data_IF_933313372473
#
_entry.id   IF_933313372473
#
_cell.length_a   1.000
_cell.length_b   1.000
_cell.length_c   1.000
_cell.angle_alpha   90.00
_cell.angle_beta   90.00
_cell.angle_gamma   90.00
#
_symmetry.space_group_name_H-M   'P 1'
#
loop_
_entity.id
_entity.type
_entity.pdbx_description
1 polymer ?
#
# COMPACT_ATOMS: atom_id res chain seq x y z
N UNK A 1 14.36 -17.68 -27.61
CA UNK A 1 12.65 -17.02 -28.88
C UNK A 1 11.83 -16.66 -27.85
N UNK A 2 11.64 -15.21 -28.25
CA UNK A 2 10.49 -14.64 -27.43
C UNK A 2 9.30 -14.87 -27.86
N UNK A 3 8.38 -15.60 -27.40
CA UNK A 3 6.58 -15.25 -27.50
C UNK A 3 5.30 -15.07 -26.91
N UNK A 4 4.50 -14.51 -27.50
CA UNK A 4 3.08 -14.03 -26.80
C UNK A 4 1.89 -15.44 -27.00
N UNK A 5 1.73 -15.42 -25.14
CA UNK A 5 0.77 -16.31 -25.30
C UNK A 5 -0.38 -15.70 -24.32
N UNK A 6 -1.35 -16.69 -24.00
CA UNK A 6 -2.54 -16.15 -23.56
C UNK A 6 -2.52 -16.55 -22.06
N UNK A 7 -2.52 -15.79 -21.58
CA UNK A 7 -2.83 -16.19 -19.69
C UNK A 7 -3.50 -17.45 -19.22
N UNK A 8 -3.28 -18.34 -19.06
CA UNK A 8 -3.60 -19.54 -18.64
C UNK A 8 -5.12 -19.77 -18.00
N UNK A 9 -5.96 -19.04 -17.56
CA UNK A 9 -7.47 -18.70 -17.00
C UNK A 9 -7.96 -17.90 -18.12
N UNK A 10 -7.42 -17.47 -19.35
CA UNK A 10 -8.51 -17.02 -20.45
C UNK A 10 -8.80 -17.66 -21.75
N UNK A 11 -9.39 -17.85 -22.02
CA UNK A 11 -10.25 -18.41 -23.28
C UNK A 11 -10.32 -17.62 -24.15
N UNK A 12 -10.60 -18.10 -25.85
CA UNK A 12 -10.94 -17.23 -26.52
C UNK A 12 -11.95 -18.01 -27.59
N UNK A 13 -13.52 -17.10 -27.92
CA UNK A 13 -14.60 -17.89 -28.55
C UNK A 13 -14.96 -17.03 -29.72
N UNK A 14 -14.90 -17.58 -30.73
CA UNK A 14 -15.38 -17.26 -31.82
C UNK A 14 -16.88 -17.20 -31.98
N UNK A 15 -17.64 -16.19 -32.31
CA UNK A 15 -19.30 -16.72 -33.07
C UNK A 15 -19.38 -16.57 -34.15
N UNK A 16 -20.54 -16.92 -34.72
CA UNK A 16 -20.93 -17.33 -36.07
C UNK A 16 -20.76 -15.94 -36.58
N UNK A 17 -20.69 -14.91 -36.20
CA UNK A 17 -21.13 -13.61 -36.55
C UNK A 17 -19.72 -13.10 -36.44
N UNK A 18 -18.78 -14.03 -36.50
CA UNK A 18 -17.73 -13.46 -36.77
C UNK A 18 -16.67 -12.55 -35.52
N UNK A 19 -18.10 -12.32 -34.21
CA UNK A 19 -17.22 -11.87 -33.19
C UNK A 19 -16.16 -12.46 -32.34
N UNK A 20 -15.02 -12.44 -31.83
CA UNK A 20 -14.24 -12.96 -31.25
C UNK A 20 -14.45 -12.34 -29.55
N UNK A 21 -14.96 -13.33 -28.66
CA UNK A 21 -14.47 -12.65 -27.22
C UNK A 21 -13.88 -14.02 -26.38
N UNK A 22 -13.07 -12.77 -25.05
CA UNK A 22 -12.05 -13.57 -24.42
C UNK A 22 -12.95 -13.30 -22.90
N UNK A 23 -12.67 -14.93 -22.53
CA UNK A 23 -13.52 -15.03 -21.02
C UNK A 23 -12.15 -15.20 -20.33
N UNK A 24 -12.59 -14.72 -18.90
CA UNK A 24 -11.31 -14.71 -17.83
C UNK A 24 -12.38 -14.39 -16.61
N UNK A 25 -11.78 -15.47 -14.95
CA UNK A 25 -12.61 -15.06 -14.27
C UNK A 25 -13.94 -14.70 -13.79
N UNK A 26 -14.94 -15.21 -14.81
CA UNK A 26 -16.37 -14.71 -15.03
C UNK A 26 -16.48 -13.36 -15.40
N UNK A 27 -15.60 -12.99 -16.08
CA UNK A 27 -15.86 -11.95 -17.33
C UNK A 27 -15.51 -12.12 -18.40
N UNK A 28 -15.78 -11.34 -19.21
CA UNK A 28 -15.69 -11.28 -21.02
C UNK A 28 -15.54 -9.73 -21.72
N UNK A 29 -15.04 -9.82 -22.43
CA UNK A 29 -14.37 -8.70 -23.19
C UNK A 29 -14.67 -8.80 -24.68
N UNK A 30 -15.63 -8.45 -25.46
CA UNK A 30 -15.49 -8.36 -27.09
C UNK A 30 -14.28 -7.82 -27.54
N UNK A 31 -13.58 -8.72 -28.26
CA UNK A 31 -12.57 -7.93 -28.94
C UNK A 31 -12.91 -7.20 -30.44
N UNK A 32 -13.95 -7.78 -30.83
CA UNK A 32 -14.29 -7.54 -32.13
C UNK A 32 -14.49 -8.38 -33.45
N UNK A 33 -14.89 -8.08 -34.42
CA UNK A 33 -15.41 -8.81 -35.38
C UNK A 33 -14.03 -9.50 -36.47
N UNK A 34 -13.78 -10.66 -36.38
CA UNK A 34 -12.64 -11.02 -36.90
C UNK A 34 -12.68 -11.79 -37.92
N UNK A 35 -12.30 -12.43 -39.69
CA UNK A 35 -12.21 -13.45 -39.69
C UNK A 35 -12.06 -14.93 -39.32
N UNK A 36 -12.90 -15.92 -39.77
CA UNK A 36 -12.51 -17.17 -38.89
C UNK A 36 -11.27 -17.55 -38.84
N UNK A 37 -10.62 -17.68 -40.20
CA UNK A 37 -9.04 -17.97 -40.34
C UNK A 37 -8.05 -16.74 -39.35
N UNK A 38 -8.44 -15.66 -39.31
CA UNK A 38 -7.81 -15.68 -37.91
C UNK A 38 -8.15 -15.66 -36.54
N UNK A 39 -9.19 -15.79 -36.48
CA UNK A 39 -9.89 -16.62 -34.87
C UNK A 39 -9.27 -17.89 -34.89
N UNK A 40 -9.55 -18.79 -35.43
CA UNK A 40 -8.52 -19.98 -35.34
C UNK A 40 -7.23 -19.92 -35.43
N UNK A 41 -6.40 -19.16 -36.36
CA UNK A 41 -4.93 -18.47 -35.90
C UNK A 41 -4.73 -18.58 -34.88
N UNK A 42 -5.40 -17.76 -34.07
CA UNK A 42 -5.60 -16.81 -32.43
C UNK A 42 -5.46 -17.92 -31.46
N UNK A 43 -5.96 -19.30 -31.71
CA UNK A 43 -5.97 -20.38 -31.02
C UNK A 43 -4.33 -20.71 -30.15
N UNK A 44 -3.60 -20.33 -31.44
CA UNK A 44 -2.73 -21.24 -31.67
C UNK A 44 -1.90 -20.10 -30.50
N UNK A 45 -2.16 -18.90 -29.93
CA UNK A 45 -1.70 -17.98 -28.67
C UNK A 45 -1.33 -18.82 -27.42
N UNK A 46 -2.78 -20.17 -27.03
CA UNK A 46 -2.78 -20.87 -26.15
C UNK A 46 -0.95 -21.91 -25.87
N UNK A 47 -0.50 -22.09 -27.00
CA UNK A 47 0.62 -22.51 -27.22
C UNK A 47 1.81 -21.42 -27.27
N UNK A 48 1.24 -20.11 -27.55
CA UNK A 48 2.16 -19.44 -27.88
C UNK A 48 2.56 -18.63 -29.12
N UNK A 49 2.83 -17.87 -29.69
CA UNK A 49 3.02 -17.04 -31.12
C UNK A 49 5.03 -16.49 -31.33
N UNK A 50 5.39 -16.42 -31.96
CA UNK A 50 6.95 -15.72 -31.82
C UNK A 50 6.25 -14.02 -32.13
N UNK A 51 6.89 -13.44 -31.48
CA UNK A 51 6.71 -12.16 -31.49
C UNK A 51 7.15 -11.54 -33.04
N UNK A 52 8.06 -11.92 -33.54
CA UNK A 52 8.30 -11.86 -35.32
C UNK A 52 6.59 -11.92 -36.06
N UNK A 53 5.92 -13.01 -35.75
CA UNK A 53 4.57 -12.99 -36.26
C UNK A 53 3.88 -11.87 -36.55
N UNK A 54 4.08 -10.94 -35.62
CA UNK A 54 3.17 -9.70 -35.19
C UNK A 54 4.17 -8.39 -36.02
N UNK A 55 4.68 -8.62 -36.95
CA UNK A 55 5.81 -7.27 -36.65
C UNK A 55 5.02 -6.22 -37.76
N UNK A 56 5.10 -5.07 -38.08
CA UNK A 56 4.16 -4.32 -39.03
C UNK A 56 3.71 -4.15 -40.30
N UNK A 57 4.98 -5.27 -40.63
CA UNK A 57 4.58 -4.91 -42.35
C UNK A 57 3.47 -6.29 -42.48
N UNK A 58 3.02 -7.11 -41.65
CA UNK A 58 1.87 -7.88 -41.85
C UNK A 58 0.35 -7.69 -42.64
N UNK A 59 0.39 -8.99 -43.46
CA UNK A 59 -0.99 -8.63 -44.64
C UNK A 59 -1.68 -9.64 -44.37
N UNK A 60 -3.17 -9.06 -44.66
CA UNK A 60 -4.33 -10.10 -44.91
C UNK A 60 -4.48 -10.86 -43.25
N UNK A 61 -4.92 -12.17 -43.36
CA UNK A 61 -4.81 -12.55 -41.94
C UNK A 61 -3.52 -12.67 -40.84
N UNK A 62 -2.79 -12.45 -41.12
CA UNK A 62 -1.70 -11.88 -40.26
C UNK A 62 -1.80 -10.60 -39.36
N UNK A 63 -2.27 -9.52 -39.97
CA UNK A 63 -2.98 -8.22 -40.13
C UNK A 63 -4.13 -8.63 -39.09
N UNK A 64 -4.93 -8.83 -38.85
CA UNK A 64 -6.35 -9.46 -38.33
C UNK A 64 -5.64 -9.77 -37.10
N UNK A 65 -4.53 -11.15 -37.40
CA UNK A 65 -4.43 -11.66 -35.87
C UNK A 65 -3.46 -10.75 -35.14
N UNK A 66 -2.41 -9.79 -35.67
CA UNK A 66 -1.65 -8.74 -34.83
C UNK A 66 -2.70 -8.01 -34.24
N UNK A 67 -3.72 -7.26 -34.91
CA UNK A 67 -4.45 -6.34 -33.82
C UNK A 67 -5.40 -7.63 -33.14
N UNK A 68 -5.95 -8.40 -33.11
CA UNK A 68 -6.57 -9.05 -32.13
C UNK A 68 -5.63 -9.18 -31.29
N UNK A 69 -4.65 -9.63 -31.12
CA UNK A 69 -3.36 -9.87 -29.96
C UNK A 69 -3.21 -8.54 -29.80
N UNK A 70 -3.16 -6.77 -30.10
CA UNK A 70 -2.98 -6.00 -29.58
C UNK A 70 -4.13 -5.61 -28.47
N UNK A 71 -4.91 -5.93 -29.30
CA UNK A 71 -6.44 -5.96 -27.84
C UNK A 71 -6.39 -6.57 -26.87
N UNK A 72 -6.06 -8.14 -27.15
CA UNK A 72 -5.63 -8.75 -25.69
C UNK A 72 -4.84 -8.30 -24.75
N UNK A 73 -3.37 -7.69 -25.50
CA UNK A 73 -2.63 -7.30 -24.49
C UNK A 73 -2.94 -5.89 -24.27
N UNK A 74 -3.92 -4.51 -24.85
CA UNK A 74 -4.50 -3.88 -24.14
C UNK A 74 -5.12 -4.09 -22.94
N UNK A 75 -5.77 -5.38 -22.85
CA UNK A 75 -7.27 -6.13 -21.62
C UNK A 75 -5.87 -6.69 -20.67
N UNK A 76 -4.87 -6.76 -21.13
CA UNK A 76 -3.59 -7.48 -20.25
C UNK A 76 -3.85 -9.14 -19.95
N UNK A 77 -4.46 -9.95 -21.41
CA UNK A 77 -4.94 -10.76 -21.50
C UNK A 77 -3.94 -11.85 -21.64
N UNK A 78 -2.61 -11.59 -21.63
CA UNK A 78 -1.21 -12.26 -22.56
C UNK A 78 -0.03 -11.85 -21.41
N UNK A 79 0.83 -12.59 -21.45
CA UNK A 79 1.41 -12.84 -21.66
C UNK A 79 3.09 -13.45 -22.32
N UNK A 80 4.79 -12.65 -21.59
CA UNK A 80 5.21 -13.42 -22.88
C UNK A 80 6.34 -13.90 -22.06
N UNK A 81 6.91 -15.20 -22.87
CA UNK A 81 7.85 -16.04 -22.53
C UNK A 81 9.34 -15.85 -23.56
N UNK A 82 10.29 -15.92 -23.01
CA UNK A 82 11.51 -16.18 -23.52
C UNK A 82 11.74 -17.34 -23.10
N UNK A 83 12.66 -18.42 -24.28
CA UNK A 83 12.67 -19.57 -24.25
C UNK A 83 13.82 -19.89 -25.11
N UNK A 84 14.06 -21.57 -24.93
CA UNK A 84 15.11 -21.45 -25.83
C UNK A 84 14.83 -21.91 -27.75
N UNK A 85 13.14 -22.48 -27.03
CA UNK A 85 12.66 -22.91 -28.60
C UNK A 85 11.19 -22.09 -28.00
N UNK A 86 10.04 -22.47 -28.97
CA UNK A 86 8.91 -22.34 -28.90
C UNK A 86 7.98 -23.10 -28.15
N UNK A 87 8.24 -24.37 -28.10
CA UNK A 87 7.81 -25.94 -27.55
C UNK A 87 8.65 -25.89 -26.53
N UNK A 88 9.77 -25.02 -26.13
CA UNK A 88 10.66 -25.55 -25.06
C UNK A 88 10.24 -24.99 -23.64
N UNK A 89 11.19 -25.63 -22.47
CA UNK A 89 10.67 -24.95 -21.35
C UNK A 89 11.06 -23.38 -21.07
N UNK A 90 10.35 -22.75 -20.53
CA UNK A 90 10.21 -21.20 -20.16
C UNK A 90 11.48 -21.12 -19.62
N UNK A 91 12.08 -20.27 -19.92
CA UNK A 91 13.16 -19.60 -19.15
C UNK A 91 13.07 -17.98 -17.90
N UNK A 92 12.01 -17.75 -18.43
CA UNK A 92 11.92 -16.28 -18.04
C UNK A 92 10.12 -16.26 -18.91
N UNK A 93 9.34 -15.29 -17.37
CA UNK A 93 7.80 -15.49 -18.44
C UNK A 93 8.00 -13.85 -17.48
N UNK A 94 6.96 -13.30 -18.58
CA UNK A 94 6.91 -11.78 -18.49
C UNK A 94 5.62 -11.56 -18.71
N UNK A 95 4.80 -11.26 -17.41
CA UNK A 95 3.81 -10.48 -16.85
C UNK A 95 3.45 -9.16 -17.28
N UNK A 96 2.48 -8.43 -17.88
CA UNK A 96 2.29 -7.51 -18.19
C UNK A 96 1.95 -6.46 -17.02
N UNK A 97 1.93 -6.02 -16.27
CA UNK A 97 1.69 -4.82 -15.02
C UNK A 97 0.74 -3.82 -15.30
N UNK A 98 0.84 -3.27 -16.74
CA UNK A 98 0.36 -2.05 -16.88
C UNK A 98 -0.81 -2.29 -18.32
N UNK A 99 -1.23 -1.99 -18.73
CA UNK A 99 -2.06 -1.88 -20.13
C UNK A 99 -1.34 -1.58 -21.27
N UNK A 100 -1.63 -2.72 -22.41
CA UNK A 100 -1.10 -2.13 -23.70
C UNK A 100 0.65 -2.06 -23.64
N UNK A 101 0.97 -3.09 -22.56
CA UNK A 101 2.47 -3.46 -22.39
C UNK A 101 2.61 -3.88 -23.87
N UNK A 102 4.02 -4.22 -24.42
CA UNK A 102 4.94 -4.80 -25.72
C UNK A 102 5.91 -4.86 -25.49
N UNK A 103 6.35 -5.99 -24.90
CA UNK A 103 8.05 -5.90 -24.96
C UNK A 103 9.18 -5.29 -25.87
N UNK A 104 9.90 -4.47 -26.01
CA UNK A 104 10.47 -3.69 -26.62
C UNK A 104 12.14 -4.72 -25.94
N UNK A 105 12.75 -4.40 -27.72
CA UNK A 105 14.48 -5.19 -27.23
C UNK A 105 14.88 -3.80 -27.69
N UNK A 106 15.66 -3.17 -27.20
CA UNK A 106 16.40 -1.84 -27.64
C UNK A 106 17.91 -2.47 -27.97
N UNK A 107 18.12 -2.47 -28.70
CA UNK A 107 19.58 -2.53 -29.11
C UNK A 107 21.24 -2.29 -27.89
N UNK A 108 21.94 -3.16 -27.68
CA UNK A 108 22.64 -3.81 -26.58
C UNK A 108 23.89 -3.57 -27.68
N UNK A 109 24.64 -2.57 -26.76
CA UNK A 109 25.83 -2.51 -27.40
C UNK A 109 27.10 -3.65 -26.69
N UNK A 110 28.15 -4.11 -27.46
CA UNK A 110 29.42 -4.16 -26.86
C UNK A 110 30.35 -3.43 -25.66
N UNK A 111 29.85 -2.27 -25.81
CA UNK A 111 30.93 -1.61 -25.29
C UNK A 111 29.64 -0.68 -23.89
N UNK A 112 28.29 -1.31 -24.01
CA UNK A 112 27.31 -0.78 -22.60
C UNK A 112 28.06 -1.41 -21.52
N UNK A 113 28.13 -1.04 -20.48
CA UNK A 113 28.00 -1.27 -19.30
C UNK A 113 26.57 -1.07 -18.13
N UNK A 114 26.28 -2.28 -17.82
CA UNK A 114 24.70 -2.68 -17.33
C UNK A 114 24.86 -2.78 -15.80
N UNK A 115 23.86 -2.30 -15.09
CA UNK A 115 23.70 -2.88 -13.39
C UNK A 115 22.62 -2.63 -12.99
N UNK A 116 21.95 -2.94 -11.92
CA UNK A 116 20.92 -3.50 -11.76
C UNK A 116 20.43 -2.03 -11.16
N UNK A 117 19.17 -1.70 -11.68
CA UNK A 117 18.20 -0.62 -10.58
C UNK A 117 18.41 -1.29 -9.17
N UNK A 118 18.30 0.69 -8.64
CA UNK A 118 18.56 0.06 -6.94
C UNK A 118 16.37 -0.11 -6.57
N UNK A 119 15.54 0.17 -8.05
CA UNK A 119 14.19 -0.05 -7.71
C UNK A 119 14.34 -1.28 -7.88
N UNK A 120 15.03 -2.48 -8.81
CA UNK A 120 14.78 -3.44 -8.35
C UNK A 120 14.74 -4.61 -7.13
N UNK A 121 14.43 -5.29 -7.34
CA UNK A 121 14.14 -6.43 -6.68
C UNK A 121 13.73 -7.65 -6.48
N UNK A 122 14.08 -9.23 -6.31
CA UNK A 122 13.65 -10.34 -6.27
C UNK A 122 12.67 -11.07 -5.37
N UNK A 123 11.87 -11.61 -5.48
CA UNK A 123 11.19 -12.12 -4.42
C UNK A 123 10.64 -13.76 -4.55
N UNK A 124 10.16 -14.26 -3.35
CA UNK A 124 8.95 -15.11 -3.73
C UNK A 124 7.56 -14.80 -3.88
N UNK A 125 7.10 -15.62 -4.96
CA UNK A 125 5.78 -15.75 -5.37
C UNK A 125 5.08 -16.69 -5.59
N UNK A 126 4.28 -17.13 -4.01
CA UNK A 126 3.99 -18.58 -4.49
C UNK A 126 5.55 -19.64 -4.42
N UNK A 127 5.20 -20.34 -5.60
CA UNK A 127 6.64 -21.11 -5.81
C UNK A 127 7.06 -20.35 -6.96
N UNK A 128 7.58 -19.43 -7.46
CA UNK A 128 8.14 -18.69 -8.11
C UNK A 128 8.35 -17.75 -7.85
N UNK A 129 10.06 -17.40 -8.17
CA UNK A 129 11.03 -16.35 -7.77
C UNK A 129 10.48 -15.41 -9.05
N UNK A 130 9.95 -14.23 -8.67
CA UNK A 130 9.81 -12.93 -9.60
C UNK A 130 10.91 -11.71 -9.21
N UNK A 131 11.00 -11.27 -10.03
CA UNK A 131 12.01 -9.90 -10.19
C UNK A 131 11.06 -8.79 -10.96
N UNK A 132 11.13 -7.88 -9.96
CA UNK A 132 10.24 -6.46 -10.21
C UNK A 132 10.69 -5.33 -10.25
N UNK A 133 10.06 -4.23 -10.20
CA UNK A 133 10.66 -2.82 -10.00
C UNK A 133 9.28 -1.66 -10.14
N UNK A 134 8.95 -1.19 -9.36
CA UNK A 134 8.33 -0.19 -9.29
C UNK A 134 7.94 1.16 -10.19
N UNK A 135 8.77 0.54 -10.80
CA UNK A 135 9.14 1.65 -12.42
C UNK A 135 9.04 0.79 -13.64
N UNK A 136 9.06 -0.74 -13.39
CA UNK A 136 8.78 -1.58 -14.38
C UNK A 136 7.27 -1.65 -14.74
N UNK A 137 6.79 -1.62 -16.28
CA UNK A 137 6.05 -2.10 -16.88
C UNK A 137 5.56 -3.43 -16.77
N UNK A 138 6.19 -4.34 -16.34
CA UNK A 138 5.82 -5.61 -16.64
C UNK A 138 7.08 -6.87 -15.42
N UNK A 139 6.16 -7.74 -14.71
CA UNK A 139 7.29 -8.65 -13.87
C UNK A 139 7.93 -9.71 -14.62
N UNK A 140 8.89 -9.84 -14.03
CA UNK A 140 10.05 -11.05 -14.96
C UNK A 140 9.86 -12.85 -14.18
N UNK A 141 8.85 -13.63 -13.99
CA UNK A 141 9.36 -14.46 -13.68
C UNK A 141 10.72 -15.66 -13.79
N UNK A 142 11.44 -15.72 -13.16
CA UNK A 142 12.23 -17.01 -13.29
C UNK A 142 12.15 -18.32 -13.09
N UNK A 143 12.23 -18.68 -14.04
CA UNK A 143 12.18 -20.48 -14.35
C UNK A 143 13.43 -21.06 -14.50
N UNK A 144 14.81 -20.03 -14.93
CA UNK A 144 15.97 -21.13 -15.16
C UNK A 144 16.59 -20.45 -13.98
N UNK A 145 16.86 -21.03 -12.91
CA UNK A 145 18.31 -19.97 -11.71
C UNK A 145 19.24 -20.19 -11.72
N UNK A 146 19.90 -20.38 -12.93
CA UNK A 146 20.94 -19.65 -13.61
C UNK A 146 20.99 -18.09 -14.20
N UNK A 147 19.22 -18.19 -14.62
CA UNK A 147 19.50 -16.22 -14.90
C UNK A 147 19.64 -15.54 -13.59
N UNK A 148 18.80 -16.43 -12.39
CA UNK A 148 18.96 -15.43 -11.00
C UNK A 148 20.39 -15.16 -10.85
N UNK A 149 21.21 -16.18 -10.46
CA UNK A 149 22.49 -16.37 -10.37
C UNK A 149 23.67 -15.22 -11.11
N UNK A 150 23.11 -15.04 -12.61
CA UNK A 150 23.38 -14.05 -13.28
C UNK A 150 22.93 -12.50 -13.37
N UNK A 151 21.89 -11.99 -12.62
CA UNK A 151 21.22 -11.06 -12.26
C UNK A 151 22.15 -10.71 -11.27
N UNK A 152 22.10 -11.10 -9.86
CA UNK A 152 22.72 -11.47 -8.85
C UNK A 152 24.43 -10.87 -9.26
N UNK A 153 25.36 -10.94 -10.26
CA UNK A 153 26.20 -10.19 -10.90
C UNK A 153 26.50 -9.01 -11.34
N UNK A 154 25.27 -8.19 -11.43
CA UNK A 154 24.56 -7.01 -12.24
C UNK A 154 24.06 -6.14 -10.81
N UNK A 155 24.74 -6.53 -9.63
CA UNK A 155 24.81 -5.49 -8.58
C UNK A 155 25.56 -4.39 -8.59
N UNK A 156 27.23 -4.91 -9.39
CA UNK A 156 27.88 -4.14 -9.59
C UNK A 156 27.85 -3.57 -11.05
N UNK A 157 28.39 -2.93 -11.92
CA UNK A 157 28.25 -2.48 -13.19
C UNK A 157 29.61 -3.72 -13.68
N UNK A 158 28.54 -4.20 -15.03
CA UNK A 158 29.13 -5.48 -15.99
C UNK A 158 29.94 -5.17 -17.42
N UNK A 159 30.23 -4.98 -18.13
CA UNK A 159 30.33 -4.98 -19.36
C UNK A 159 29.35 -6.13 -20.24
N UNK A 160 28.61 -5.25 -20.88
CA UNK A 160 27.52 -6.50 -21.66
C UNK A 160 28.43 -6.98 -22.77
N UNK A 161 29.92 -7.54 -23.36
CA UNK A 161 30.26 -7.87 -23.79
C UNK A 161 30.48 -9.67 -23.29
N UNK A 162 30.78 -9.20 -21.78
CA UNK A 162 31.47 -10.47 -21.35
C UNK A 162 30.22 -11.04 -20.59
N UNK A 163 28.68 -10.49 -20.39
CA UNK A 163 27.63 -11.04 -20.03
C UNK A 163 27.46 -12.02 -20.91
N UNK A 164 27.79 -11.58 -22.57
CA UNK A 164 27.18 -12.17 -23.70
C UNK A 164 27.81 -13.53 -24.06
N UNK A 165 29.73 -13.16 -23.44
CA UNK A 165 30.19 -14.76 -23.69
C UNK A 165 30.38 -15.47 -22.54
N UNK A 166 29.93 -15.10 -21.58
CA UNK A 166 29.23 -16.20 -20.55
C UNK A 166 28.27 -17.00 -20.91
N UNK A 167 26.88 -16.56 -21.63
CA UNK A 167 25.70 -16.99 -21.36
C UNK A 167 25.36 -17.27 -22.77
N UNK A 168 25.47 -16.32 -24.02
CA UNK A 168 25.08 -16.91 -24.96
C UNK A 168 23.55 -16.07 -25.69
N UNK A 169 23.35 -15.73 -26.38
CA UNK A 169 22.29 -14.75 -27.44
C UNK A 169 20.93 -14.77 -26.38
N UNK A 170 19.87 -15.83 -25.77
CA UNK A 170 18.96 -15.72 -24.69
C UNK A 170 19.45 -14.58 -23.84
N UNK A 171 20.02 -14.36 -23.20
CA UNK A 171 20.23 -13.92 -21.85
C UNK A 171 20.50 -12.24 -22.36
N UNK A 172 20.87 -11.76 -24.07
CA UNK A 172 21.37 -10.96 -24.74
C UNK A 172 19.44 -10.11 -24.93
N UNK A 173 18.50 -11.19 -25.15
CA UNK A 173 17.23 -10.85 -25.30
C UNK A 173 16.40 -10.34 -23.79
N UNK A 174 17.27 -10.93 -22.75
CA UNK A 174 16.87 -10.69 -21.54
C UNK A 174 16.97 -9.38 -21.22
N UNK A 175 18.23 -9.21 -21.03
CA UNK A 175 19.14 -7.70 -20.96
C UNK A 175 18.55 -6.80 -21.66
N UNK A 176 18.06 -6.59 -22.89
CA UNK A 176 17.72 -5.83 -23.33
C UNK A 176 16.39 -5.35 -23.28
N UNK A 177 14.91 -6.86 -22.70
CA UNK A 177 14.20 -6.47 -22.22
C UNK A 177 13.61 -5.61 -21.00
N UNK A 178 15.01 -5.84 -19.90
CA UNK A 178 15.21 -5.50 -18.55
C UNK A 178 15.55 -4.08 -18.80
N UNK A 179 16.26 -3.97 -19.38
CA UNK A 179 16.62 -2.31 -19.95
C UNK A 179 15.41 -1.68 -20.24
N UNK A 180 14.82 -2.26 -21.07
CA UNK A 180 13.36 -1.44 -21.47
C UNK A 180 12.19 -1.85 -20.28
N UNK A 181 12.70 -2.30 -19.71
CA UNK A 181 11.77 -2.01 -18.88
C UNK A 181 12.27 -1.55 -17.06
N UNK A 182 13.45 -0.57 -17.39
CA UNK A 182 14.19 0.19 -16.21
C UNK A 182 14.59 -0.73 -15.17
N UNK A 183 14.37 -1.88 -15.10
CA UNK A 183 15.17 -2.63 -14.42
C UNK A 183 16.60 -3.25 -14.21
N UNK A 184 17.34 -3.07 -15.37
CA UNK A 184 18.55 -2.75 -15.43
C UNK A 184 19.00 -1.36 -16.12
N UNK A 185 19.89 -0.85 -15.89
CA UNK A 185 20.49 0.64 -16.03
C UNK A 185 21.49 0.65 -17.03
N UNK A 186 21.72 1.13 -18.54
CA UNK A 186 23.13 1.14 -19.34
C UNK A 186 23.95 2.67 -18.02
N UNK A 187 25.11 2.42 -18.06
CA UNK A 187 25.97 3.35 -17.14
C UNK A 187 27.07 3.51 -17.79
N UNK A 188 27.02 5.08 -18.10
CA UNK A 188 29.13 5.53 -19.24
C UNK A 188 29.92 5.29 -17.91
N UNK A 189 31.17 4.90 -18.47
CA UNK A 189 32.36 4.35 -18.02
C UNK A 189 33.06 5.83 -17.15
N UNK A 190 32.47 7.16 -17.48
CA UNK A 190 32.43 7.84 -16.68
C UNK A 190 32.26 8.17 -15.25
N UNK A 191 31.46 7.58 -14.71
CA UNK A 191 30.64 8.04 -13.09
C UNK A 191 30.93 6.95 -12.37
N UNK A 192 32.27 7.20 -11.88
CA UNK A 192 32.92 6.23 -10.53
C UNK A 192 32.53 6.81 -9.66
N UNK A 193 31.47 7.18 -9.09
CA UNK A 193 31.36 7.79 -7.68
C UNK A 193 29.28 7.81 -7.27
N UNK A 194 28.63 8.01 -8.41
CA UNK A 194 27.06 8.42 -7.74
C UNK A 194 26.39 7.36 -8.59
N UNK A 195 26.13 6.38 -8.71
CA UNK A 195 25.20 5.23 -9.25
C UNK A 195 23.98 5.64 -9.01
N UNK A 196 23.38 6.35 -7.95
CA UNK A 196 22.17 6.94 -7.39
C UNK A 196 21.86 8.21 -7.86
N UNK A 197 23.11 9.29 -9.10
CA UNK A 197 22.78 9.86 -9.50
C UNK A 197 22.52 9.82 -11.08
N UNK A 198 22.82 8.73 -11.57
CA UNK A 198 23.03 8.00 -12.96
C UNK A 198 21.49 7.20 -13.15
N UNK A 199 20.95 7.03 -12.02
CA UNK A 199 19.81 6.19 -12.02
C UNK A 199 18.33 6.78 -12.49
N UNK A 200 18.24 8.28 -13.02
CA UNK A 200 17.39 9.26 -13.54
C UNK A 200 17.47 10.60 -13.58
N UNK A 201 16.44 11.54 -13.16
CA UNK A 201 15.91 12.59 -13.12
C UNK A 201 16.54 13.42 -11.86
N UNK A 202 16.50 14.56 -11.24
CA UNK A 202 16.42 14.84 -9.85
C UNK A 202 14.96 14.33 -9.11
N UNK A 203 14.17 14.15 -9.80
CA UNK A 203 13.12 13.83 -9.03
C UNK A 203 12.85 12.33 -8.70
N UNK A 204 13.95 11.54 -9.42
CA UNK A 204 13.63 10.42 -9.13
C UNK A 204 14.89 9.71 -8.18
N UNK A 205 16.16 10.88 -7.79
CA UNK A 205 16.83 10.44 -7.28
C UNK A 205 16.39 10.81 -5.45
N UNK A 206 15.50 11.74 -5.59
CA UNK A 206 15.01 12.15 -4.16
C UNK A 206 14.36 10.93 -3.73
N UNK A 207 13.37 9.77 -4.82
CA UNK A 207 12.50 8.41 -3.79
C UNK A 207 13.24 7.32 -2.93
N UNK A 208 13.31 6.93 -2.07
CA UNK A 208 13.85 5.96 -1.54
C UNK A 208 13.05 4.63 -2.08
N UNK A 209 13.41 3.09 -2.10
CA UNK A 209 13.27 2.07 -2.47
C UNK A 209 12.11 2.14 -2.06
N UNK A 210 11.39 2.23 -1.05
CA UNK A 210 10.33 1.32 0.03
C UNK A 210 9.14 2.39 -0.78
N UNK A 211 9.60 3.97 -0.59
CA UNK A 211 8.18 4.89 -0.65
C UNK A 211 7.83 4.90 -2.30
N UNK A 212 8.57 4.71 -3.16
CA UNK A 212 8.64 4.06 -4.78
C UNK A 212 7.64 2.91 -4.67
N UNK A 213 8.23 2.07 -3.89
CA UNK A 213 7.51 0.88 -4.35
C UNK A 213 5.61 1.15 -3.83
N UNK A 214 5.62 1.15 -2.08
CA UNK A 214 4.46 2.00 -1.40
C UNK A 214 4.03 2.13 -2.67
N UNK A 215 3.68 3.57 -3.03
CA UNK A 215 3.47 4.48 -3.99
C UNK A 215 2.95 4.01 -5.38
N UNK A 216 4.13 2.82 -5.51
CA UNK A 216 3.47 2.68 -7.28
C UNK A 216 2.74 1.06 -7.28
N UNK A 217 2.53 0.51 -5.93
CA UNK A 217 1.77 -0.70 -5.55
C UNK A 217 0.52 -0.58 -4.73
N UNK A 218 -0.04 0.75 -4.51
CA UNK A 218 -0.79 1.09 -4.11
C UNK A 218 -1.81 2.45 -4.61
N UNK A 219 -1.52 2.80 -5.60
CA UNK A 219 -2.23 3.23 -6.80
C UNK A 219 -2.27 2.73 -7.85
N UNK A 220 -3.33 3.08 -8.85
CA UNK A 220 -3.54 2.35 -10.12
C UNK A 220 -2.17 2.59 -11.69
N UNK A 221 -2.32 1.83 -12.27
CA UNK A 221 -1.43 2.29 -12.82
C UNK A 221 0.24 1.25 -13.21
N UNK A 222 0.41 1.02 -11.93
CA UNK A 222 1.76 -0.10 -11.92
C UNK A 222 2.19 -1.12 -11.34
N UNK A 223 0.84 -1.94 -11.44
CA UNK A 223 0.78 -3.17 -11.03
C UNK A 223 -0.80 -3.90 -11.52
N UNK A 224 -0.92 -5.01 -11.64
CA UNK A 224 -1.94 -5.79 -12.25
C UNK A 224 -2.79 -6.39 -11.17
N UNK A 225 -2.48 -5.90 -9.98
CA UNK A 225 -3.39 -6.26 -8.71
C UNK A 225 -4.36 -5.69 -8.48
N UNK A 226 -5.85 -6.22 -8.30
CA UNK A 226 -7.30 -5.08 -7.96
C UNK A 226 -7.07 -4.22 -7.20
N UNK A 227 -7.59 -3.28 -7.53
CA UNK A 227 -7.97 -1.84 -6.61
C UNK A 227 -9.15 -2.38 -6.21
N UNK A 228 -9.56 -2.21 -4.78
CA UNK A 228 -10.79 -1.94 -4.22
C UNK A 228 -10.87 -3.47 -3.22
N UNK A 229 -12.46 -3.64 -3.06
CA UNK A 229 -12.66 -4.75 -2.12
C UNK A 229 -12.86 -6.07 -2.40
N UNK A 230 -11.86 -6.84 -3.12
CA UNK A 230 -11.41 -8.05 -3.69
C UNK A 230 -11.71 -9.54 -2.53
N UNK A 231 -11.77 -8.99 -1.28
CA UNK A 231 -12.18 -10.03 -0.61
C UNK A 231 -11.31 -11.08 -0.25
N UNK A 232 -9.81 -11.25 -0.83
CA UNK A 232 -9.37 -12.05 -0.66
C UNK A 232 -9.30 -13.58 0.10
N UNK A 233 -9.67 -13.42 1.24
CA UNK A 233 -10.00 -14.34 2.19
C UNK A 233 -11.12 -14.63 2.37
N UNK A 234 -12.42 -14.12 2.39
CA UNK A 234 -13.82 -14.33 2.40
C UNK A 234 -13.90 -16.03 2.90
N UNK A 235 -13.99 -16.52 1.96
CA UNK A 235 -13.91 -18.09 2.13
C UNK A 235 -13.06 -18.80 2.91
N UNK A 236 -12.05 -17.51 3.94
CA UNK A 236 -10.98 -18.70 4.54
C UNK A 236 -10.50 -18.36 5.94
N UNK A 237 -11.32 -16.96 6.12
CA UNK A 237 -10.88 -16.26 7.10
C UNK A 237 -12.20 -15.20 8.04
N UNK A 238 -12.31 -15.42 8.84
CA UNK A 238 -14.01 -14.77 9.11
C UNK A 238 -13.29 -13.27 9.39
N UNK A 239 -14.50 -11.82 9.18
CA UNK A 239 -14.39 -10.61 9.28
C UNK A 239 -13.79 -10.40 10.45
N UNK A 240 -12.87 -9.31 11.19
CA UNK A 240 -12.79 -9.44 12.52
C UNK A 240 -14.26 -7.68 13.16
N UNK A 241 -14.47 -8.32 14.11
CA UNK A 241 -15.83 -7.44 14.17
C UNK A 241 -15.31 -6.17 14.86
N UNK A 242 -16.71 -5.36 14.04
CA UNK A 242 -16.56 -3.86 13.49
C UNK A 242 -16.27 -2.96 14.90
N UNK A 243 -16.20 -3.36 16.51
CA UNK A 243 -15.94 -3.21 17.83
C UNK A 243 -15.08 -4.34 18.29
N UNK A 244 -13.79 -3.87 18.95
CA UNK A 244 -13.50 -4.58 19.32
C UNK A 244 -13.91 -5.28 20.60
N UNK A 245 -13.47 -6.37 20.78
CA UNK A 245 -13.57 -7.54 22.12
C UNK A 245 -13.57 -6.31 23.35
N UNK A 246 -14.05 -6.00 24.50
CA UNK A 246 -13.80 -4.96 25.41
C UNK A 246 -12.70 -5.68 26.22
N UNK A 247 -11.92 -4.20 26.67
CA UNK A 247 -10.72 -5.01 27.44
C UNK A 247 -10.85 -5.02 28.54
N UNK A 248 -10.18 -6.17 29.38
CA UNK A 248 -10.66 -6.70 30.51
C UNK A 248 -9.99 -5.84 31.43
N UNK A 249 -10.49 -5.95 32.63
CA UNK A 249 -10.18 -5.11 34.37
C UNK A 249 -11.42 -4.02 34.24
N UNK A 250 -11.21 -2.55 34.85
CA UNK A 250 -11.94 -1.80 35.35
C UNK A 250 -11.67 -0.77 34.41
N UNK A 251 -12.85 -0.02 34.30
CA UNK A 251 -13.43 1.11 33.26
C UNK A 251 -13.84 1.95 33.90
N UNK A 252 -13.21 3.53 33.24
CA UNK A 252 -13.82 4.46 33.76
C UNK A 252 -14.52 4.98 32.60
N UNK A 253 -15.91 5.52 33.26
CA UNK A 253 -17.24 5.66 32.25
C UNK A 253 -17.47 7.37 32.13
N UNK A 254 -16.87 7.37 30.56
CA UNK A 254 -16.74 8.69 30.22
C UNK A 254 -17.77 9.66 30.23
N UNK A 255 -19.08 8.78 29.96
CA UNK A 255 -19.92 9.36 29.53
C UNK A 255 -21.01 10.20 30.99
N UNK A 256 -20.06 10.26 32.36
CA UNK A 256 -20.24 10.37 33.51
C UNK A 256 -19.86 11.67 33.87
N UNK A 257 -18.75 12.16 33.09
CA UNK A 257 -18.02 13.03 33.42
C UNK A 257 -18.84 14.18 32.81
N UNK A 258 -18.74 15.54 33.78
CA UNK A 258 -19.75 16.74 33.31
C UNK A 258 -18.72 17.50 32.24
N UNK A 259 -19.80 17.79 31.05
CA UNK A 259 -19.24 18.40 29.66
C UNK A 259 -20.15 19.76 29.95
N UNK A 260 -19.08 20.82 30.11
CA UNK A 260 -19.07 22.14 30.12
C UNK A 260 -19.46 22.45 28.54
N UNK A 261 -21.04 22.86 28.72
CA UNK A 261 -21.43 23.58 27.45
C UNK A 261 -20.59 24.86 26.88
N UNK A 262 -19.97 25.07 26.75
CA UNK A 262 -19.05 25.67 26.10
C UNK A 262 -20.06 26.66 25.08
N UNK A 263 -20.81 27.82 24.91
CA UNK A 263 -21.47 28.44 24.32
C UNK A 263 -20.82 28.64 22.53
N UNK A 264 -19.95 29.11 22.61
CA UNK A 264 -18.87 29.50 21.36
C UNK A 264 -18.65 27.89 20.07
N UNK A 265 -20.19 27.67 19.43
CA UNK A 265 -19.52 26.98 18.14
C UNK A 265 -18.94 27.74 17.10
N UNK A 266 -17.79 27.77 17.29
CA UNK A 266 -16.82 28.65 16.13
C UNK A 266 -17.34 28.24 15.15
N UNK A 267 -17.84 29.49 14.05
CA UNK A 267 -17.38 28.55 12.96
C UNK A 267 -16.60 27.74 11.81
N UNK A 268 -17.26 26.91 11.31
CA UNK A 268 -15.66 25.53 10.56
C UNK A 268 -14.44 26.69 10.15
N UNK A 269 -15.31 27.36 9.31
CA UNK A 269 -13.81 28.45 8.87
C UNK A 269 -13.43 28.77 9.73
N UNK A 270 -13.59 29.18 10.74
CA UNK A 270 -12.96 30.21 11.69
C UNK A 270 -11.74 28.95 12.91
N UNK A 271 -12.01 27.62 13.07
CA UNK A 271 -11.79 26.96 13.43
C UNK A 271 -10.55 26.31 12.60
N UNK A 272 -11.09 26.07 11.48
CA UNK A 272 -9.60 26.16 10.14
C UNK A 272 -8.58 26.72 10.48
N UNK A 273 -8.81 28.17 10.41
CA UNK A 273 -7.78 29.03 10.23
C UNK A 273 -6.97 29.38 11.42
N UNK A 274 -7.31 29.12 12.80
CA UNK A 274 -6.97 29.37 13.77
C UNK A 274 -5.97 27.63 14.41
N UNK A 275 -5.88 26.63 14.05
CA UNK A 275 -5.52 25.51 13.79
C UNK A 275 -4.33 25.80 13.59
N UNK A 276 -3.30 25.15 14.57
CA UNK A 276 -1.80 25.22 14.65
C UNK A 276 -1.21 23.94 15.43
N UNK A 277 -0.41 23.57 14.67
CA UNK A 277 0.96 22.52 16.17
C UNK A 277 1.28 23.50 17.13
N UNK A 278 0.48 22.93 18.21
CA UNK A 278 1.10 23.43 19.76
C UNK A 278 1.54 22.04 20.26
N UNK A 279 2.85 22.55 20.46
CA UNK A 279 4.36 21.84 21.00
C UNK A 279 4.67 21.53 22.38
N UNK A 280 4.28 23.06 23.07
CA UNK A 280 4.14 23.58 24.58
C UNK A 280 3.17 23.60 25.47
N UNK A 281 2.88 22.64 26.30
CA UNK A 281 2.22 22.67 27.04
C UNK A 281 1.71 22.90 28.65
N UNK A 282 1.50 23.49 28.85
CA UNK A 282 1.19 24.11 30.22
C UNK A 282 1.09 23.48 31.35
N UNK A 283 1.84 22.79 32.26
CA UNK A 283 2.08 21.73 33.37
C UNK A 283 1.42 22.62 34.71
N UNK A 284 0.97 23.94 34.87
CA UNK A 284 0.02 24.04 35.86
C UNK A 284 -1.60 23.92 35.79
N UNK A 285 -1.70 24.08 34.38
CA UNK A 285 -3.33 24.09 33.99
C UNK A 285 -3.81 22.70 33.21
N UNK A 286 -3.93 21.21 33.34
CA UNK A 286 -3.85 19.99 32.74
C UNK A 286 -4.86 20.29 32.26
N UNK A 287 -5.37 19.69 30.98
CA UNK A 287 -6.82 19.01 30.22
C UNK A 287 -7.44 18.10 31.62
N UNK A 288 -8.08 18.32 31.49
CA UNK A 288 -9.60 17.71 32.60
C UNK A 288 -10.11 16.37 31.60
N UNK A 289 -10.50 15.40 32.85
CA UNK A 289 -10.78 14.29 32.06
C UNK A 289 -12.25 14.58 31.58
N UNK A 290 -12.91 15.84 31.84
CA UNK A 290 -14.29 16.35 31.08
C UNK A 290 -14.07 16.54 29.47
N UNK A 291 -13.11 17.62 29.50
CA UNK A 291 -12.21 18.14 28.16
C UNK A 291 -11.85 16.54 27.50
N UNK A 292 -11.24 15.80 28.04
CA UNK A 292 -10.97 15.00 27.37
C UNK A 292 -11.87 13.87 27.14
N UNK A 293 -12.60 13.58 27.54
CA UNK A 293 -14.29 12.69 27.24
C UNK A 293 -14.92 13.51 25.94
N UNK A 294 -14.98 14.88 26.39
CA UNK A 294 -15.69 15.50 25.16
C UNK A 294 -15.13 15.68 23.86
N UNK A 295 -13.42 15.78 23.92
CA UNK A 295 -12.66 15.57 22.61
C UNK A 295 -12.64 14.15 22.01
N UNK A 296 -12.57 13.11 22.80
CA UNK A 296 -13.07 11.47 22.23
C UNK A 296 -14.27 11.00 21.90
N UNK A 297 -15.46 11.76 22.50
CA UNK A 297 -16.99 11.86 21.77
C UNK A 297 -16.88 12.44 20.44
N UNK A 298 -16.55 13.71 20.19
CA UNK A 298 -16.67 14.41 18.97
C UNK A 298 -15.15 14.42 18.02
N UNK A 299 -14.65 13.09 18.66
CA UNK A 299 -13.49 12.80 16.89
C UNK A 299 -13.36 11.27 16.63
N UNK A 300 -13.69 10.41 17.87
CA UNK A 300 -13.45 9.20 17.66
C UNK A 300 -14.28 7.99 18.55
N UNK A 301 -15.48 8.60 19.01
CA UNK A 301 -16.89 7.38 19.09
C UNK A 301 -17.39 6.87 18.39
N UNK A 302 -17.89 5.45 18.40
CA UNK A 302 -18.81 5.05 17.60
C UNK A 302 -20.00 5.38 17.99
N UNK A 303 -20.63 6.37 16.61
CA UNK A 303 -22.10 6.71 16.67
C UNK A 303 -23.33 5.81 16.29
N UNK A 304 -22.62 5.07 15.59
CA UNK A 304 -23.86 3.81 14.99
C UNK A 304 -23.12 2.34 14.80
N UNK A 305 -23.43 1.50 14.50
CA UNK A 305 -23.46 0.22 13.98
C UNK A 305 -24.00 -0.44 12.87
N UNK A 306 -23.99 -1.22 12.30
CA UNK A 306 -24.83 -2.01 11.46
C UNK A 306 -24.05 -3.21 10.66
N UNK A 307 -24.72 -4.14 10.59
CA UNK A 307 -24.46 -5.39 9.76
C UNK A 307 -24.75 -5.46 8.53
N UNK A 308 -24.23 -5.82 7.31
CA UNK A 308 -24.31 -6.24 6.20
C UNK A 308 -24.04 -7.81 5.88
N UNK A 309 -25.33 -8.56 5.11
CA UNK A 309 -24.63 -9.73 4.65
C UNK A 309 -24.12 -9.70 3.18
N UNK A 310 -23.17 -10.37 3.01
CA UNK A 310 -22.53 -10.60 1.96
C UNK A 310 -22.43 -12.02 1.22
N UNK A 311 -22.66 -11.91 0.41
CA UNK A 311 -23.34 -13.35 -0.49
C UNK A 311 -21.78 -13.50 -1.63
N UNK A 312 -21.41 -14.43 -0.88
CA UNK A 312 -19.78 -14.56 -1.35
C UNK A 312 -20.58 -16.20 -2.09
N UNK A 313 -20.07 -16.20 -3.67
CA UNK A 313 -20.32 -17.51 -4.78
C UNK A 313 -20.65 -18.01 -4.21
N UNK A 314 -20.51 -19.46 -3.83
CA UNK A 314 -21.15 -20.17 -3.60
C UNK A 314 -21.00 -20.85 -1.39
N UNK A 315 -22.40 -20.44 -1.13
CA UNK A 315 -22.62 -21.44 -0.22
C UNK A 315 -22.65 -20.86 1.40
N UNK A 316 -22.63 -19.35 1.76
CA UNK A 316 -22.60 -19.33 2.57
C UNK A 316 -22.74 -17.65 2.67
N UNK A 317 -23.65 -16.95 3.47
CA UNK A 317 -23.69 -15.54 3.72
C UNK A 317 -22.60 -15.24 4.90
N UNK A 318 -21.65 -14.58 4.51
CA UNK A 318 -20.71 -14.05 5.30
C UNK A 318 -21.62 -12.62 5.96
N UNK A 319 -21.50 -12.48 7.45
CA UNK A 319 -22.02 -11.57 8.32
C UNK A 319 -20.74 -9.80 7.88
N UNK A 320 -21.17 -9.37 8.04
CA UNK A 320 -19.95 -8.16 7.94
C UNK A 320 -20.10 -7.04 9.09
N UNK A 321 -19.56 -6.65 9.79
CA UNK A 321 -20.19 -5.58 10.97
C UNK A 321 -19.53 -4.19 10.27
N UNK A 322 -19.99 -3.38 10.45
CA UNK A 322 -19.61 -2.01 10.26
C UNK A 322 -20.14 -0.83 11.05
N UNK A 323 -19.22 0.17 11.13
CA UNK A 323 -19.70 1.19 12.16
C UNK A 323 -19.43 2.60 11.70
N UNK A 324 -20.13 3.69 12.03
CA UNK A 324 -20.01 5.51 12.03
C UNK A 324 -19.62 5.86 13.34
N UNK A 325 -17.43 6.63 13.04
CA UNK A 325 -17.43 7.57 13.02
C UNK A 325 -17.27 9.24 13.05
N UNK A 326 -17.21 9.62 14.00
CA UNK A 326 -16.93 11.51 13.34
C UNK A 326 -15.84 11.38 12.33
N UNK A 327 -14.94 10.89 11.64
CA UNK A 327 -14.21 11.11 10.70
C UNK A 327 -14.78 9.81 9.69
N UNK A 328 -14.02 10.29 8.85
CA UNK A 328 -14.64 8.96 7.28
C UNK A 328 -13.51 8.16 7.41
N UNK A 329 -13.97 6.45 7.16
CA UNK A 329 -12.66 5.64 6.54
C UNK A 329 -13.42 4.98 5.45
N UNK A 330 -12.12 4.61 5.05
CA UNK A 330 -12.09 3.62 3.61
C UNK A 330 -12.86 2.56 3.83
N UNK A 331 -13.94 2.60 2.66
CA UNK A 331 -14.97 1.72 3.10
C UNK A 331 -15.86 0.87 4.33
N UNK A 332 -15.91 2.35 5.63
CA UNK A 332 -16.37 2.22 6.79
C UNK A 332 -15.85 1.01 7.52
N UNK A 333 -14.71 0.78 7.17
CA UNK A 333 -13.47 0.17 7.94
C UNK A 333 -12.99 0.12 9.24
N UNK A 334 -12.95 1.04 9.18
CA UNK A 334 -13.00 1.94 10.84
C UNK A 334 -11.25 1.44 11.52
N UNK A 335 -10.43 1.35 10.92
CA UNK A 335 -9.12 0.61 11.44
C UNK A 335 -8.70 1.12 12.80
N UNK A 336 -8.55 2.19 13.29
CA UNK A 336 -7.74 2.78 13.93
C UNK A 336 -8.75 2.76 15.41
N UNK A 337 -7.39 2.74 16.26
CA UNK A 337 -7.66 2.24 17.97
C UNK A 337 -6.79 3.12 18.48
N UNK A 338 -7.47 3.82 19.53
CA UNK A 338 -6.72 4.52 20.64
C UNK A 338 -6.38 4.09 21.36
N UNK A 339 -4.92 4.20 22.24
CA UNK A 339 -4.07 4.32 23.08
C UNK A 339 -3.79 5.71 24.18
N UNK A 340 -4.29 6.02 25.31
CA UNK A 340 -3.55 7.24 25.59
C UNK A 340 -2.19 7.22 26.50
N UNK A 341 -1.46 7.53 26.85
CA UNK A 341 -0.78 7.67 27.68
C UNK A 341 -0.51 9.00 28.29
N UNK A 342 -1.21 9.08 29.63
CA UNK A 342 -1.72 10.38 30.05
C UNK A 342 -0.31 10.65 31.11
N UNK A 343 0.22 11.91 31.43
CA UNK A 343 1.19 12.45 31.68
C UNK A 343 -0.05 13.32 32.77
N UNK A 344 -0.45 13.86 32.36
CA UNK A 344 -0.98 14.96 33.52
C UNK A 344 -2.29 15.46 33.12
N UNK A 345 -3.12 14.41 33.70
CA UNK A 345 -4.85 15.03 33.39
C UNK A 345 -5.91 15.55 35.23
N UNK A 346 -6.50 15.99 34.60
CA UNK A 346 -7.20 16.82 36.25
C UNK A 346 -8.06 15.29 35.90
N UNK A 347 -8.69 14.79 37.21
CA UNK A 347 -9.32 13.70 37.41
C UNK A 347 -8.99 12.25 36.51
N UNK A 348 -7.84 11.83 36.00
CA UNK A 348 -7.87 11.13 35.46
C UNK A 348 -5.99 10.61 36.21
N UNK A 349 -5.48 9.69 36.30
CA UNK A 349 -4.57 8.94 36.74
C UNK A 349 -3.62 8.91 35.81
N UNK A 350 -2.14 9.49 36.11
CA UNK A 350 -0.91 9.26 35.25
C UNK A 350 -0.99 7.82 35.05
N UNK A 351 -0.67 7.08 33.67
CA UNK A 351 -0.75 5.82 32.95
C UNK A 351 -1.11 5.64 31.44
N UNK A 352 -0.98 4.07 31.24
CA UNK A 352 -1.52 3.98 29.68
C UNK A 352 -2.53 3.21 29.55
N UNK A 353 -3.57 3.56 28.66
CA UNK A 353 -4.78 3.23 28.61
C UNK A 353 -5.40 3.19 27.30
N UNK A 354 -6.57 1.51 26.88
CA UNK A 354 -6.92 1.86 25.81
C UNK A 354 -8.59 2.65 26.06
N UNK A 355 -8.64 3.64 24.65
CA UNK A 355 -9.92 3.57 24.61
C UNK A 355 -10.99 2.78 23.85
N UNK A 356 -12.27 2.51 24.68
CA UNK A 356 -13.40 1.61 23.88
C UNK A 356 -14.08 2.95 23.61
N UNK A 357 -14.28 2.85 21.97
CA UNK A 357 -15.01 3.87 21.13
C UNK A 357 -16.21 3.36 21.08
N UNK A 358 -16.87 2.51 21.28
CA UNK A 358 -18.05 1.86 21.32
C UNK A 358 -18.56 1.98 22.71
N UNK A 359 -18.12 1.56 23.92
CA UNK A 359 -18.86 2.19 25.08
C UNK A 359 -18.52 3.38 25.58
N UNK A 360 -17.12 4.30 25.24
CA UNK A 360 -16.42 5.01 25.53
C UNK A 360 -16.08 5.43 26.85
N UNK A 361 -15.29 4.82 26.88
CA UNK A 361 -14.68 4.13 28.35
C UNK A 361 -13.10 4.20 28.29
N UNK A 362 -12.42 4.39 29.44
CA UNK A 362 -10.87 3.97 29.74
C UNK A 362 -10.58 2.97 29.93
N UNK A 363 -10.25 2.12 29.74
CA UNK A 363 -9.20 0.56 30.14
C UNK A 363 -7.93 0.71 30.59
N UNK A 364 -7.29 0.90 31.93
CA UNK A 364 -6.12 0.63 31.93
C UNK A 364 -5.30 -0.51 31.68
N UNK A 365 -4.06 -0.26 31.01
CA UNK A 365 -3.22 -1.13 30.82
C UNK A 365 -2.75 -1.20 31.81
N UNK A 366 -1.97 -2.25 31.97
CA UNK A 366 -0.26 -2.30 33.38
C UNK A 366 0.76 -2.33 32.38
N UNK A 367 1.50 -1.30 32.39
CA UNK A 367 2.56 -0.78 32.07
C UNK A 367 3.64 -0.73 32.99
N UNK A 368 4.91 -0.88 32.84
CA UNK A 368 5.96 -0.23 33.41
C UNK A 368 6.31 1.09 33.39
N UNK A 369 6.61 1.83 34.46
CA UNK A 369 6.46 3.48 34.55
C UNK A 369 8.04 3.70 33.95
N UNK A 370 9.20 2.82 33.16
CA UNK A 370 9.89 3.16 32.75
C UNK A 370 9.57 3.37 30.99
N UNK A 371 8.35 2.42 30.57
CA UNK A 371 8.20 2.22 29.26
C UNK A 371 7.31 3.45 28.70
N UNK A 372 6.22 3.56 29.61
CA UNK A 372 5.70 5.24 30.08
C UNK A 372 6.59 6.36 30.04
N UNK A 373 7.06 6.52 30.30
CA UNK A 373 8.61 7.28 30.13
C UNK A 373 9.06 7.56 28.85
N UNK A 374 9.47 6.63 28.54
CA UNK A 374 10.09 5.85 27.28
C UNK A 374 9.16 6.93 25.97
N UNK A 375 7.81 6.15 26.32
CA UNK A 375 7.46 6.56 24.94
C UNK A 375 6.66 8.07 25.24
N UNK A 376 6.85 8.55 26.50
CA UNK A 376 6.35 10.29 26.49
C UNK A 376 7.50 11.19 26.03
N UNK A 377 8.14 10.60 26.87
CA UNK A 377 10.31 11.12 26.00
C UNK A 377 10.52 11.38 24.46
N UNK A 378 9.77 9.80 23.92
CA UNK A 378 9.93 9.91 22.43
C UNK A 378 9.20 11.07 21.56
N UNK A 379 7.73 11.15 22.30
CA UNK A 379 6.82 12.20 21.80
C UNK A 379 7.41 13.89 22.03
N UNK A 380 7.68 13.52 22.77
CA UNK A 380 8.86 15.28 23.32
C UNK A 380 9.88 15.50 22.48
N UNK A 381 10.77 14.39 22.00
CA UNK A 381 11.76 14.97 21.27
C UNK A 381 11.28 14.82 19.67
N UNK A 382 10.00 14.27 19.50
CA UNK A 382 9.48 14.46 17.80
C UNK A 382 9.18 15.50 18.03
N UNK A 383 8.66 16.35 19.13
CA UNK A 383 7.85 17.49 19.09
C UNK A 383 9.16 19.14 19.33
N UNK A 384 10.35 18.36 19.55
CA UNK A 384 11.25 19.51 19.77
C UNK A 384 12.10 19.69 20.56
N UNK A 385 11.86 18.57 21.63
CA UNK A 385 12.15 19.15 23.06
C UNK A 385 11.18 20.09 23.87
N UNK A 386 10.21 20.36 23.49
CA UNK A 386 9.29 21.25 23.63
C UNK A 386 8.14 21.20 25.05
N UNK A 387 9.06 20.01 25.46
CA UNK A 387 8.23 18.92 27.05
C UNK A 387 7.11 18.16 26.45
N UNK A 388 7.41 17.54 27.35
CA UNK A 388 6.15 15.83 27.55
C UNK A 388 4.68 16.49 27.30
N UNK A 389 3.98 15.96 26.18
CA UNK A 389 2.98 15.95 26.17
C UNK A 389 1.54 15.81 27.73
N UNK A 390 0.97 16.67 27.80
CA UNK A 390 -0.33 16.37 29.13
C UNK A 390 -0.60 14.73 28.53
N UNK A 391 -1.29 14.71 28.03
CA UNK A 391 -2.10 13.38 26.74
C UNK A 391 -1.40 12.85 25.14
N UNK A 392 -0.49 12.11 24.98
CA UNK A 392 -0.28 11.40 24.23
C UNK A 392 -1.03 10.26 23.83
N UNK A 393 -1.81 10.49 22.41
CA UNK A 393 -2.48 9.58 21.52
C UNK A 393 -1.87 8.72 20.64
N UNK A 394 -1.73 7.41 20.77
CA UNK A 394 -1.15 6.86 19.66
C UNK A 394 -2.31 5.97 19.05
N UNK A 395 -2.46 6.28 17.43
CA UNK A 395 -3.41 5.88 16.77
C UNK A 395 -2.75 4.39 16.20
N UNK A 396 -3.30 3.17 16.81
CA UNK A 396 -2.92 1.96 16.37
C UNK A 396 -3.71 1.08 15.07
N UNK A 397 -3.45 0.41 14.63
CA UNK A 397 -4.52 -0.13 13.12
C UNK A 397 -4.63 -1.55 13.20
N UNK A 398 -5.60 -1.86 12.99
CA UNK A 398 -6.11 -3.08 13.50
C UNK A 398 -6.03 -3.35 11.61
N UNK A 399 -4.86 -3.99 11.12
CA UNK A 399 -4.56 -4.40 9.77
C UNK A 399 -5.50 -5.45 9.30
N UNK A 400 -6.05 -5.97 9.82
CA UNK A 400 -6.80 -6.80 9.56
C UNK A 400 -7.99 -7.12 8.94
N UNK A 401 -8.03 -6.02 9.47
CA UNK A 401 -9.77 -4.64 9.53
C UNK A 401 -9.99 -4.39 7.74
N UNK A 402 -9.08 -3.56 7.57
CA UNK A 402 -9.13 -3.53 6.28
C UNK A 402 -8.17 -4.48 5.13
N UNK A 403 -7.08 -5.14 5.46
CA UNK A 403 -6.54 -6.20 4.61
C UNK A 403 -7.47 -7.41 3.74
N UNK A 404 -8.58 -7.73 5.12
CA UNK A 404 -9.97 -8.35 4.67
C UNK A 404 -10.59 -8.28 3.58
N UNK A 405 -10.61 -7.20 3.30
CA UNK A 405 -11.67 -6.91 2.28
C UNK A 405 -10.49 -6.12 1.40
N UNK A 406 -9.41 -4.91 1.00
CA UNK A 406 -8.40 -4.92 0.45
C UNK A 406 -7.59 -5.39 0.10
N UNK A 407 -6.87 -5.51 -1.05
CA UNK A 407 -5.49 -6.14 -1.26
C UNK A 407 -4.39 -5.43 -1.29
N UNK A 408 -4.56 -4.23 -2.80
CA UNK A 408 -3.12 -3.45 -2.56
C UNK A 408 -2.73 -2.11 -2.09
N UNK A 409 -4.08 -1.53 -1.94
CA UNK A 409 -4.64 -0.49 -1.03
C UNK A 409 -4.86 -0.21 0.51
N UNK A 410 -4.34 -1.46 1.00
CA UNK A 410 -4.66 -1.42 2.38
C UNK A 410 -4.18 -0.57 3.31
N UNK A 411 -3.05 -0.71 3.01
CA UNK A 411 -1.47 0.33 4.00
C UNK A 411 -2.33 1.75 3.70
N UNK A 412 -2.14 1.96 2.35
CA UNK A 412 -2.76 3.54 2.11
C UNK A 412 -4.10 4.11 2.46
N UNK A 413 -4.97 3.46 2.21
CA UNK A 413 -5.95 3.51 3.14
C UNK A 413 -6.32 3.89 4.41
N UNK A 414 -5.25 2.92 5.24
CA UNK A 414 -4.76 3.24 6.93
C UNK A 414 -4.29 4.74 7.24
N UNK A 415 -3.26 4.67 6.04
CA UNK A 415 -2.36 6.10 6.33
C UNK A 415 -3.62 7.39 6.04
N UNK A 416 -4.34 7.36 5.05
CA UNK A 416 -5.37 8.09 4.66
C UNK A 416 -6.58 8.15 6.06
N UNK A 417 -7.19 7.26 6.66
CA UNK A 417 -7.64 7.24 7.59
C UNK A 417 -7.20 8.26 9.06
N UNK A 418 -5.59 7.87 8.93
CA UNK A 418 -4.73 8.80 9.80
C UNK A 418 -4.94 9.93 10.00
N UNK A 419 -4.68 10.59 8.35
CA UNK A 419 -4.03 11.77 7.96
C UNK A 419 -5.86 12.60 8.46
N UNK A 420 -6.79 11.62 8.47
CA UNK A 420 -8.13 12.33 8.43
C UNK A 420 -8.63 12.59 9.79
N UNK A 421 -8.41 11.12 10.52
CA UNK A 421 -8.38 11.21 12.52
C UNK A 421 -7.74 12.48 12.88
N UNK A 422 -6.55 12.73 12.48
CA UNK A 422 -5.47 13.63 13.03
C UNK A 422 -6.18 15.11 12.22
N UNK A 423 -6.64 15.33 11.67
CA UNK A 423 -7.67 16.39 11.19
C UNK A 423 -8.57 16.54 11.91
N UNK A 424 -9.25 15.71 12.38
CA UNK A 424 -10.41 15.83 13.68
C UNK A 424 -9.91 16.30 14.73
N UNK A 425 -9.28 15.72 15.25
CA UNK A 425 -8.23 15.91 16.19
C UNK A 425 -7.67 17.33 16.47
N UNK A 426 -7.53 17.74 15.31
CA UNK A 426 -6.89 19.31 15.20
C UNK A 426 -7.80 20.42 15.42
N UNK A 427 -9.00 20.24 14.37
CA UNK A 427 -10.17 21.12 14.62
C UNK A 427 -11.28 20.71 16.15
N UNK A 428 -11.14 19.79 16.35
CA UNK A 428 -11.54 19.38 17.76
C UNK A 428 -11.01 20.06 19.01
N UNK A 429 -9.60 19.78 18.73
CA UNK A 429 -8.93 20.62 19.90
C UNK A 429 -8.90 22.10 20.04
N UNK A 430 -8.60 22.41 18.83
CA UNK A 430 -8.48 23.66 18.23
C UNK A 430 -9.99 24.67 18.78
N UNK A 431 -11.24 24.21 18.51
CA UNK A 431 -12.75 24.15 18.55
C UNK A 431 -12.66 24.42 20.29
N UNK A 432 -12.08 23.25 21.77
CA UNK A 432 -12.22 23.46 22.91
C UNK A 432 -10.97 24.00 23.28
N UNK A 433 -10.11 25.02 22.51
CA UNK A 433 -9.66 25.98 23.31
C UNK A 433 -8.05 25.32 23.74
N UNK A 434 -7.59 23.53 22.97
CA UNK A 434 -6.96 22.93 23.77
C UNK A 434 -5.57 22.94 22.54
N UNK A 435 -4.56 22.66 22.68
CA UNK A 435 -3.52 22.38 21.79
C UNK A 435 -3.07 21.26 21.82
N UNK A 436 -2.96 21.03 19.84
CA UNK A 436 -2.84 19.69 19.62
C UNK A 436 -1.37 19.18 18.69
N UNK A 437 -0.56 18.62 18.38
CA UNK A 437 0.10 18.03 17.46
C UNK A 437 0.55 16.79 17.17
N UNK A 438 -0.03 16.57 15.91
CA UNK A 438 0.54 15.56 15.29
C UNK A 438 1.73 14.95 14.95
N UNK A 439 2.43 13.65 15.72
CA UNK A 439 3.68 12.82 15.31
C UNK A 439 4.13 11.94 14.58
N UNK A 440 4.47 11.69 13.86
CA UNK A 440 4.87 10.51 12.41
C UNK A 440 5.59 10.01 12.97
N UNK A 441 6.71 9.75 14.05
CA UNK A 441 7.81 8.97 13.70
C UNK A 441 7.07 8.54 15.59
N UNK A 442 7.17 6.83 15.46
CA UNK A 442 6.42 6.16 16.59
C UNK A 442 7.60 4.83 16.18
N UNK A 443 7.60 4.32 17.94
CA UNK A 443 8.70 3.13 18.49
C UNK A 443 7.00 1.95 18.67
N UNK A 444 7.84 0.94 17.39
CA UNK A 444 6.38 0.11 17.10
C UNK A 444 6.86 -1.18 18.44
N UNK A 445 8.16 -1.27 18.65
CA UNK A 445 8.44 -2.53 19.26
C UNK A 445 8.07 -2.16 20.99
N UNK A 446 8.13 -0.71 21.04
CA UNK A 446 8.10 -0.53 22.28
C UNK A 446 6.41 -0.55 22.77
N UNK A 447 5.74 -0.07 21.46
CA UNK A 447 3.83 -0.58 21.63
C UNK A 447 3.77 -1.79 21.66
N UNK A 448 4.41 -2.80 21.02
CA UNK A 448 4.23 -3.93 21.05
C UNK A 448 4.25 -4.91 22.52
N UNK A 449 5.44 -4.30 22.96
CA UNK A 449 5.29 -4.76 24.75
C UNK A 449 4.84 -4.03 25.69
N UNK A 450 4.18 -2.56 25.54
CA UNK A 450 3.26 -2.40 26.55
C UNK A 450 1.80 -2.84 26.18
N UNK A 451 1.81 -3.08 24.83
CA UNK A 451 0.30 -3.95 24.85
C UNK A 451 0.08 -5.59 25.07
N UNK A 452 1.16 -6.01 24.65
CA UNK A 452 1.10 -7.67 24.32
C UNK A 452 0.81 -7.89 22.91
N UNK A 453 0.59 -6.86 22.52
CA UNK A 453 -0.55 -6.98 21.05
C UNK A 453 0.79 -7.72 20.20
N UNK A 454 0.75 -8.35 19.21
CA UNK A 454 1.25 -8.68 17.78
C UNK A 454 1.28 -7.13 16.65
N UNK A 455 2.23 -6.93 16.74
CA UNK A 455 2.54 -5.76 15.81
C UNK A 455 1.90 -5.86 14.48
N UNK A 456 1.98 -7.37 13.88
CA UNK A 456 1.49 -7.71 12.64
C UNK A 456 -0.45 -7.30 12.46
N UNK A 457 -0.28 -7.79 13.66
CA UNK A 457 -1.99 -7.33 13.68
C UNK A 457 -2.68 -6.40 14.21
N UNK A 458 -2.30 -5.73 15.16
CA UNK A 458 -2.41 -4.25 15.62
C UNK A 458 -0.96 -3.42 15.95
N UNK A 459 -0.76 -2.67 14.85
CA UNK A 459 0.54 -1.18 15.22
C UNK A 459 0.04 0.16 15.24
N UNK A 460 1.03 0.41 15.85
CA UNK A 460 0.72 1.98 15.99
C UNK A 460 1.05 2.64 14.41
N UNK A 461 0.58 3.49 13.80
CA UNK A 461 0.32 4.23 12.62
C UNK A 461 0.37 5.47 12.60
N UNK A 462 0.11 6.34 13.82
CA UNK A 462 -0.08 7.55 13.79
C UNK A 462 0.29 8.10 15.73
N UNK A 463 0.63 9.46 15.64
CA UNK A 463 0.31 9.96 17.62
C UNK A 463 -0.25 11.32 17.37
N UNK A 464 -0.74 11.41 18.30
CA UNK A 464 -1.18 12.86 18.51
C UNK A 464 -1.23 13.48 20.00
N UNK A 465 0.17 14.49 20.29
CA UNK A 465 -0.10 15.02 21.56
C UNK A 465 -1.08 16.15 21.76
N UNK A 466 -1.97 16.28 22.68
CA UNK A 466 -3.02 16.88 23.65
C UNK A 466 -2.96 17.54 24.84
N UNK A 467 -3.19 18.57 24.52
CA UNK A 467 -3.18 19.40 25.88
C UNK A 467 -3.16 21.43 26.08
N UNK A 468 -3.41 21.48 26.81
CA UNK A 468 -3.46 22.91 27.41
C UNK A 468 -2.41 23.70 26.93
N UNK A 469 -2.57 24.39 25.38
CA UNK A 469 -0.99 25.43 24.76
C UNK A 469 -0.63 25.97 26.31
N UNK A 470 0.54 26.46 26.20
CA UNK A 470 1.11 27.54 27.02
C UNK A 470 0.63 28.54 26.03
N UNK A 471 0.32 29.51 26.64
CA UNK A 471 0.44 30.76 25.53
C UNK A 471 2.07 31.43 25.34
N UNK A 472 1.88 31.73 24.07
CA UNK A 472 3.45 31.96 23.60
C UNK A 472 4.32 33.37 24.73
N UNK A 473 5.16 33.18 25.02
CA UNK A 473 5.62 34.80 25.92
C UNK A 473 5.12 35.38 25.51
N UNK A 474 5.01 36.66 25.15
CA UNK A 474 4.25 38.17 24.95
C UNK A 474 6.37 38.66 24.55
N UNK A 475 6.68 38.57 23.20
CA UNK A 475 8.19 38.94 22.87
C UNK A 475 7.99 40.32 23.69
N UNK A 476 8.61 40.73 24.65
CA UNK A 476 8.74 41.91 24.88
C UNK A 476 9.54 42.52 23.71
#
# INVERSE_FOLDING_TARGET
MLSARLIGHVTLKAHANGEVVASFYGHSVALGVFSAAAANRAEALHAGLPLSAFASRARGTDKEVALLVQRLARHGLLEFRLGRSLHGADQVVIEPQVPDYWPRMPQLSDTDTLVLSRFAYMRRRGNDLVLESPRSGALFRICDPAIAATLAKLVTPQPAKQLRRERGSAVQTLFALLVDCEILLRVGVAHGGALRLSEGNDSLVLWDFHDLLFHARSTEGRHANPLGGVYPYATSIAPLPAVRPRWVGTKIDLAKSPIKDTESVRSAAKILRERRSVRNFDDRTPISLAELSQFLDGTARVQSEWTTAFDADEGGGLSIAYTRRPYPSGGSSYPLELYLAVDNCEGLDRGFYFYDAGEHTLAPIDVRARELDALLKSAAFAMGESGVPQILITIAARFGRVSWKYSSIAYSLILKDVGVLTQTFYLMATAMGLGGCAIGSINIDLFARMTGIDFYVEGPVGQFAIGRGREPEASG
#
